data_IF_549203951867
#
_entry.id   IF_549203951867
#
_cell.length_a   1.000
_cell.length_b   1.000
_cell.length_c   1.000
_cell.angle_alpha   90.00
_cell.angle_beta   90.00
_cell.angle_gamma   90.00
#
_symmetry.space_group_name_H-M   'P 1'
#
loop_
_entity.id
_entity.type
_entity.pdbx_description
1 polymer ?
#
# COMPACT_ATOMS: atom_id res chain seq x y z
N UNK A 1 17.82 -5.79 7.79
CA UNK A 1 19.00 -4.50 7.66
C UNK A 1 18.49 -3.20 7.92
N UNK A 2 16.81 -2.89 7.07
CA UNK A 2 16.57 -1.72 7.09
C UNK A 2 16.48 -1.38 8.22
N UNK A 3 16.03 -1.47 9.25
CA UNK A 3 15.34 -1.03 10.69
C UNK A 3 16.88 -0.32 11.76
N UNK A 4 17.77 -0.91 11.43
CA UNK A 4 19.19 -0.95 12.17
C UNK A 4 19.91 0.30 11.46
N UNK A 5 19.60 0.47 10.34
CA UNK A 5 20.34 1.30 9.61
C UNK A 5 19.73 2.68 9.96
N UNK A 6 17.72 2.68 9.93
CA UNK A 6 17.43 4.02 9.97
C UNK A 6 17.67 4.19 11.34
N UNK A 7 17.56 3.25 12.60
CA UNK A 7 17.89 3.80 14.24
C UNK A 7 18.90 4.52 14.49
N UNK A 8 20.16 4.47 13.38
CA UNK A 8 20.77 4.82 13.46
C UNK A 8 21.03 6.38 12.35
N UNK A 9 20.25 6.61 11.39
CA UNK A 9 19.83 7.64 10.59
C UNK A 9 19.15 8.71 11.08
N UNK A 10 18.18 8.01 11.87
CA UNK A 10 16.75 8.61 12.18
C UNK A 10 17.28 10.17 13.29
N UNK A 11 16.54 11.14 12.90
CA UNK A 11 16.59 12.68 13.62
C UNK A 11 16.06 12.57 14.77
N UNK A 12 14.84 12.46 14.71
CA UNK A 12 14.01 12.10 15.78
C UNK A 12 13.64 10.69 16.99
N UNK A 13 14.35 10.47 18.10
CA UNK A 13 14.08 9.30 18.83
C UNK A 13 12.50 8.27 18.64
N UNK A 14 11.66 9.41 18.47
CA UNK A 14 10.46 8.58 18.60
C UNK A 14 10.17 8.06 16.71
N UNK A 15 10.88 8.25 15.76
CA UNK A 15 11.05 7.19 14.72
C UNK A 15 12.30 5.87 15.19
N UNK A 16 13.18 6.26 15.84
CA UNK A 16 13.55 4.43 16.23
C UNK A 16 12.76 4.28 17.13
N UNK A 17 11.62 4.54 18.17
CA UNK A 17 10.90 3.80 18.96
C UNK A 17 9.53 3.21 17.80
N UNK A 18 9.20 4.29 16.82
CA UNK A 18 7.94 3.40 16.32
C UNK A 18 8.64 2.03 15.05
N UNK A 19 9.79 2.08 14.62
CA UNK A 19 10.55 1.45 13.77
C UNK A 19 10.72 0.24 14.81
N UNK A 20 10.94 0.06 16.35
CA UNK A 20 11.38 -0.59 17.11
C UNK A 20 9.93 -1.72 17.06
N UNK A 21 8.67 -0.60 17.38
CA UNK A 21 7.14 -1.36 17.78
C UNK A 21 7.09 -1.84 16.58
N UNK A 22 6.90 -1.21 15.25
CA UNK A 22 6.68 -2.15 14.11
C UNK A 22 7.15 -3.55 13.36
N UNK A 23 8.59 -3.55 14.20
CA UNK A 23 9.04 -5.03 13.95
C UNK A 23 9.05 -5.72 14.83
N UNK A 24 8.21 -5.69 16.08
CA UNK A 24 7.46 -6.29 17.36
C UNK A 24 6.24 -7.06 16.37
N UNK A 25 5.51 -6.13 15.52
CA UNK A 25 3.99 -6.62 15.67
C UNK A 25 3.22 -5.26 16.32
N UNK A 26 3.66 -4.81 16.63
CA UNK A 26 3.03 -3.82 17.82
C UNK A 26 2.53 -2.44 16.95
N UNK A 27 1.47 -2.47 15.83
CA UNK A 27 1.33 -1.66 14.81
C UNK A 27 0.27 -0.29 15.49
N UNK A 28 -0.72 -0.73 16.81
CA UNK A 28 -0.77 0.80 17.56
C UNK A 28 -0.19 1.77 17.90
N UNK A 29 1.22 1.42 18.47
CA UNK A 29 2.15 1.91 19.89
C UNK A 29 3.25 2.14 18.24
N UNK A 30 3.35 1.76 17.23
CA UNK A 30 4.13 2.08 16.44
C UNK A 30 3.93 3.42 15.30
N UNK A 31 2.07 2.96 15.46
CA UNK A 31 1.34 4.00 14.75
C UNK A 31 1.35 5.55 15.59
N UNK A 32 1.07 5.57 16.79
CA UNK A 32 1.02 6.33 17.66
C UNK A 32 2.21 7.25 17.70
N UNK A 33 4.08 6.39 17.63
CA UNK A 33 4.79 7.07 17.62
C UNK A 33 5.48 8.15 16.27
N UNK A 34 4.57 7.31 15.43
CA UNK A 34 5.33 8.25 14.26
C UNK A 34 4.06 9.55 13.97
N UNK A 35 3.07 9.54 14.32
CA UNK A 35 2.11 10.43 14.59
C UNK A 35 2.80 11.16 15.61
N UNK A 36 3.65 10.88 16.56
CA UNK A 36 4.01 12.19 17.81
C UNK A 36 5.76 12.44 17.39
N UNK A 37 6.28 11.69 16.23
CA UNK A 37 7.48 12.14 15.47
C UNK A 37 6.79 13.79 14.55
N UNK A 38 5.51 13.20 13.57
CA UNK A 38 5.24 14.03 12.79
C UNK A 38 4.87 15.46 13.34
N UNK A 39 4.29 15.45 14.96
CA UNK A 39 3.72 16.38 15.32
C UNK A 39 4.49 17.19 15.64
N UNK A 40 5.79 16.73 16.04
CA UNK A 40 6.80 17.46 16.52
C UNK A 40 7.84 17.92 15.50
N UNK A 41 8.19 17.19 14.44
CA UNK A 41 8.49 17.82 12.89
C UNK A 41 7.81 19.06 12.73
N UNK A 42 6.47 19.30 12.64
CA UNK A 42 5.76 19.72 12.43
C UNK A 42 5.87 21.31 12.85
N UNK A 43 6.04 21.24 14.60
CA UNK A 43 6.54 22.27 15.35
C UNK A 43 7.45 22.85 15.32
N UNK A 44 8.84 22.36 14.88
CA UNK A 44 10.14 22.78 14.59
C UNK A 44 9.93 23.23 13.28
N UNK A 45 9.18 23.18 12.50
CA UNK A 45 9.33 23.08 11.10
C UNK A 45 8.85 24.68 11.30
N UNK A 46 7.86 25.40 12.47
CA UNK A 46 7.29 26.55 12.43
C UNK A 46 8.02 27.58 13.17
N UNK A 47 9.16 26.72 13.58
CA UNK A 47 10.25 27.20 14.53
C UNK A 47 10.99 27.98 14.13
N UNK A 48 11.75 27.10 12.97
CA UNK A 48 13.20 27.04 12.39
C UNK A 48 12.79 26.56 11.09
N UNK A 49 13.76 27.06 10.13
CA UNK A 49 14.14 26.72 8.56
C UNK A 49 14.60 24.91 8.92
N UNK A 50 13.66 24.49 8.12
CA UNK A 50 13.61 22.81 8.35
C UNK A 50 15.22 22.37 7.16
N UNK A 51 16.09 21.60 7.61
CA UNK A 51 17.18 20.92 6.84
C UNK A 51 16.34 20.28 5.73
N UNK A 52 16.33 20.00 4.65
CA UNK A 52 16.17 18.95 3.36
C UNK A 52 16.46 17.21 4.08
N UNK A 53 17.91 17.74 4.82
CA UNK A 53 17.96 16.13 5.30
C UNK A 53 17.21 15.62 6.18
N UNK A 54 15.77 15.82 6.66
CA UNK A 54 14.68 15.35 6.87
C UNK A 54 13.71 14.63 6.09
N UNK A 55 13.72 15.17 5.23
CA UNK A 55 12.69 14.74 4.14
C UNK A 55 12.15 13.10 4.05
N UNK A 56 13.35 12.32 3.68
CA UNK A 56 13.46 11.07 4.09
C UNK A 56 12.89 10.62 5.13
N UNK A 57 13.19 11.29 6.53
CA UNK A 57 11.98 10.84 7.48
C UNK A 57 10.70 11.06 7.24
N UNK A 58 10.36 12.34 7.05
CA UNK A 58 8.81 12.35 6.28
C UNK A 58 8.45 11.31 5.53
N UNK A 59 8.86 11.11 4.66
CA UNK A 59 8.04 10.14 3.68
C UNK A 59 8.65 8.93 4.46
N UNK A 60 9.32 8.23 5.41
CA UNK A 60 9.28 7.06 5.83
C UNK A 60 7.84 7.43 7.31
N UNK A 61 7.73 8.50 7.64
CA UNK A 61 6.65 8.24 8.58
C UNK A 61 5.53 8.15 7.90
N UNK A 62 5.23 8.85 6.19
CA UNK A 62 4.17 8.50 6.12
C UNK A 62 3.53 7.15 5.33
N UNK A 63 4.73 6.54 4.91
CA UNK A 63 4.74 5.24 4.24
C UNK A 63 4.74 4.16 5.20
N UNK A 64 5.27 4.19 6.26
CA UNK A 64 4.88 3.03 8.02
C UNK A 64 3.56 3.60 8.30
N UNK A 65 2.95 4.69 8.80
CA UNK A 65 2.12 5.48 9.02
C UNK A 65 0.75 4.62 8.34
N UNK A 66 0.61 4.90 6.61
CA UNK A 66 -0.32 3.42 5.93
C UNK A 66 0.01 2.08 5.98
N UNK A 67 1.28 1.64 6.15
CA UNK A 67 1.54 0.51 6.55
C UNK A 67 0.90 -0.52 7.97
N UNK A 68 1.31 0.67 9.34
CA UNK A 68 0.35 0.17 10.13
C UNK A 68 -1.50 0.47 10.27
N UNK A 69 -1.78 1.27 9.37
CA UNK A 69 -3.16 1.36 9.31
C UNK A 69 -3.29 0.31 8.33
N UNK A 70 -3.10 -0.34 7.44
CA UNK A 70 -3.34 -1.56 6.93
C UNK A 70 -3.35 -2.61 7.51
N UNK A 71 -2.09 -2.70 8.38
CA UNK A 71 -1.70 -4.06 9.49
C UNK A 71 -3.29 -4.10 10.29
N UNK A 72 -3.47 -2.83 10.67
CA UNK A 72 -4.70 -2.51 11.78
C UNK A 72 -6.52 -2.37 10.97
N UNK A 73 -5.87 -2.58 10.06
CA UNK A 73 -7.67 -2.83 9.33
C UNK A 73 -8.39 -1.57 9.10
N UNK A 74 -7.47 -0.25 9.41
CA UNK A 74 -8.02 1.39 9.54
C UNK A 74 -8.01 1.69 7.80
N UNK A 75 -9.58 1.18 7.44
CA UNK A 75 -9.57 1.46 5.81
C UNK A 75 -9.85 2.90 5.64
N UNK A 76 -10.98 3.24 6.69
CA UNK A 76 -11.67 4.50 6.73
C UNK A 76 -11.02 6.31 6.66
N UNK A 77 -9.94 5.74 7.71
CA UNK A 77 -8.90 6.71 7.70
C UNK A 77 -7.94 6.80 6.62
N UNK A 78 -7.41 5.71 6.36
CA UNK A 78 -6.86 5.71 4.95
C UNK A 78 -7.48 6.47 4.09
N UNK A 79 -9.04 6.04 3.49
CA UNK A 79 -9.75 6.93 2.21
C UNK A 79 -9.78 8.46 3.04
N UNK A 80 -9.72 8.69 3.94
CA UNK A 80 -9.78 10.31 4.46
C UNK A 80 -8.15 10.96 3.93
N UNK A 81 -7.43 10.54 4.38
CA UNK A 81 -6.32 10.35 3.88
C UNK A 81 -5.94 10.36 2.61
N UNK A 82 -5.99 9.57 1.91
CA UNK A 82 -5.87 9.34 0.34
C UNK A 82 -6.92 10.44 -0.24
N UNK A 83 -8.23 11.33 0.21
CA UNK A 83 -9.09 11.98 -1.06
C UNK A 83 -8.25 13.58 -0.14
N UNK A 84 -7.46 13.80 0.69
CA UNK A 84 -6.97 15.00 1.24
C UNK A 84 -6.20 15.45 -0.03
N UNK A 85 -5.90 16.70 0.47
CA UNK A 85 -5.52 17.81 -0.69
C UNK A 85 -3.63 17.58 -0.57
N UNK A 86 -3.23 17.14 -1.32
CA UNK A 86 -1.43 16.95 -1.24
C UNK A 86 -1.57 15.52 -1.03
N UNK A 87 -2.17 14.77 -0.79
CA UNK A 87 -1.62 13.30 -0.65
C UNK A 87 -2.39 12.53 -1.98
N UNK A 88 -2.85 12.96 -3.14
CA UNK A 88 -3.78 11.96 -3.96
C UNK A 88 -2.60 11.14 -4.38
N UNK A 89 -3.49 9.72 -3.91
CA UNK A 89 -2.23 8.58 -3.90
C UNK A 89 -3.48 7.66 -4.64
N UNK A 90 -3.37 7.49 -6.24
CA UNK A 90 -4.59 6.54 -6.63
C UNK A 90 -4.43 5.43 -5.69
N UNK A 91 -2.82 4.62 -5.74
CA UNK A 91 -3.18 3.17 -5.80
C UNK A 91 -3.63 3.01 -4.05
N UNK A 92 -3.01 4.03 -3.47
CA UNK A 92 -4.14 3.92 -2.06
C UNK A 92 -5.58 4.40 -1.98
N UNK A 93 -6.22 5.09 -2.95
CA UNK A 93 -7.36 5.25 -2.88
C UNK A 93 -8.23 3.92 -3.64
N UNK A 94 -7.66 3.55 -4.59
CA UNK A 94 -7.74 1.87 -5.48
C UNK A 94 -8.33 0.61 -4.31
N UNK A 95 -7.23 0.34 -3.36
CA UNK A 95 -6.98 0.02 -2.20
C UNK A 95 -8.17 0.17 -1.02
N UNK A 96 -8.14 1.26 -0.83
CA UNK A 96 -9.29 1.44 0.06
C UNK A 96 -10.66 0.93 -0.41
N UNK A 97 -10.54 1.94 -1.70
CA UNK A 97 -12.39 1.70 -2.28
C UNK A 97 -12.34 0.26 -2.44
N UNK A 98 -11.81 -0.84 -2.54
CA UNK A 98 -12.25 -2.00 -2.75
C UNK A 98 -12.79 -2.90 -1.45
N UNK A 99 -11.82 -2.12 -0.68
CA UNK A 99 -11.90 -2.74 1.17
C UNK A 99 -12.96 -2.04 1.71
N UNK A 100 -13.37 -1.14 1.56
CA UNK A 100 -14.98 -0.48 2.15
C UNK A 100 -16.10 -0.54 1.22
N UNK A 101 -15.55 -1.45 -0.44
CA UNK A 101 -16.77 -1.60 -1.21
C UNK A 101 -17.57 -0.09 -1.68
N UNK A 102 -16.75 0.67 -1.72
CA UNK A 102 -16.69 1.86 -2.60
C UNK A 102 -16.26 2.00 -4.14
N UNK A 103 -17.34 1.21 -4.62
CA UNK A 103 -17.20 0.45 -6.62
C UNK A 103 -16.95 1.62 -7.40
N UNK A 104 -17.78 3.15 -7.51
CA UNK A 104 -17.39 4.08 -8.06
C UNK A 104 -16.31 4.82 -7.69
N UNK A 105 -15.53 5.20 -6.33
CA UNK A 105 -14.64 5.37 -5.86
C UNK A 105 -13.58 4.17 -6.43
N UNK A 106 -13.29 3.74 -6.42
CA UNK A 106 -12.47 1.64 -7.01
C UNK A 106 -12.27 2.10 -8.57
N UNK A 107 -13.34 2.49 -9.44
CA UNK A 107 -13.50 2.49 -10.75
C UNK A 107 -12.80 4.14 -11.22
N UNK A 108 -12.59 5.22 -10.26
CA UNK A 108 -12.23 6.30 -10.49
C UNK A 108 -10.95 5.66 -10.32
N UNK A 109 -10.53 5.84 -9.18
CA UNK A 109 -9.48 5.25 -8.83
C UNK A 109 -8.32 4.23 -9.63
N UNK A 110 -8.95 3.24 -10.87
CA UNK A 110 -8.90 2.22 -11.60
C UNK A 110 -7.90 3.27 -13.04
N UNK A 111 -9.30 4.13 -12.99
CA UNK A 111 -8.41 4.99 -14.58
C UNK A 111 -7.21 5.62 -14.35
N UNK A 112 -7.44 6.07 -13.29
CA UNK A 112 -5.90 6.71 -12.84
C UNK A 112 -4.63 5.43 -12.35
N UNK A 113 -4.55 4.77 -11.76
CA UNK A 113 -3.83 3.56 -12.13
C UNK A 113 -3.66 3.25 -12.79
N UNK A 114 -4.30 2.93 -13.86
CA UNK A 114 -3.91 1.81 -15.61
C UNK A 114 -3.04 3.09 -16.04
N UNK A 115 -2.92 4.35 -15.81
CA UNK A 115 -2.32 5.23 -17.17
C UNK A 115 -1.17 5.39 -16.55
N UNK A 116 -0.78 5.46 -15.10
CA UNK A 116 0.69 5.54 -14.95
C UNK A 116 1.25 4.10 -13.84
N UNK A 117 0.51 3.24 -14.26
CA UNK A 117 1.17 1.70 -13.54
C UNK A 117 2.33 1.02 -14.25
N UNK A 118 3.15 1.20 -13.32
CA UNK A 118 4.65 0.17 -14.01
C UNK A 118 4.14 -1.26 -14.40
N UNK A 119 5.08 -1.39 -15.03
CA UNK A 119 4.89 -2.86 -15.58
C UNK A 119 4.32 -4.35 -14.67
N UNK A 120 5.62 -3.52 -14.15
CA UNK A 120 5.92 -4.76 -12.77
C UNK A 120 4.66 -4.53 -11.64
N UNK A 121 3.49 -4.28 -12.11
CA UNK A 121 2.57 -3.76 -11.57
C UNK A 121 0.81 -4.42 -11.86
N UNK A 122 1.16 -4.19 -13.17
CA UNK A 122 0.15 -5.29 -13.96
C UNK A 122 -0.80 -5.65 -13.77
N UNK A 123 -0.46 -6.46 -13.16
CA UNK A 123 -1.04 -8.06 -12.32
C UNK A 123 -2.14 -7.43 -11.67
N UNK A 124 -1.57 -6.52 -10.07
CA UNK A 124 -2.66 -6.01 -9.86
C UNK A 124 -3.76 -5.36 -10.24
N UNK A 125 -3.80 -4.78 -11.47
CA UNK A 125 -4.60 -3.69 -12.04
C UNK A 125 -5.18 -4.93 -12.83
N UNK A 126 -4.93 -5.77 -13.14
CA UNK A 126 -6.14 -6.48 -13.83
C UNK A 126 -7.27 -7.58 -13.16
N UNK A 127 -6.24 -7.64 -11.70
CA UNK A 127 -6.81 -8.25 -10.77
C UNK A 127 -8.12 -7.03 -9.77
N UNK A 128 -7.99 -6.21 -9.72
CA UNK A 128 -9.01 -4.96 -9.30
C UNK A 128 -9.74 -4.83 -10.13
N UNK A 129 -9.46 -4.86 -11.78
CA UNK A 129 -10.51 -4.78 -12.87
C UNK A 129 -11.70 -6.53 -12.52
N UNK A 130 -11.11 -7.02 -13.01
CA UNK A 130 -11.48 -8.76 -12.52
C UNK A 130 -12.28 -8.79 -11.61
N UNK A 131 -12.21 -8.34 -10.03
CA UNK A 131 -13.18 -7.91 -9.55
C UNK A 131 -14.26 -6.63 -9.57
N UNK A 132 -14.10 -5.81 -9.79
CA UNK A 132 -15.10 -4.69 -10.54
C UNK A 132 -15.82 -5.49 -11.20
N UNK A 133 -15.52 -6.03 -12.30
CA UNK A 133 -16.55 -6.63 -13.35
C UNK A 133 -17.17 -7.98 -12.72
N UNK A 134 -16.58 -8.47 -11.35
CA UNK A 134 -17.40 -9.67 -10.51
C UNK A 134 -18.69 -8.75 -10.00
N UNK A 135 -18.26 -7.76 -9.47
CA UNK A 135 -19.35 -6.78 -8.97
C UNK A 135 -20.38 -6.24 -8.97
N UNK A 136 -20.23 -6.13 -10.36
CA UNK A 136 -21.55 -5.55 -11.64
C UNK A 136 -22.40 -6.71 -12.48
N UNK A 137 -23.07 -7.44 -11.77
CA UNK A 137 -23.53 -8.54 -12.46
C UNK A 137 -24.40 -8.34 -14.14
N UNK A 138 -24.87 -7.08 -14.13
CA UNK A 138 -25.71 -6.56 -15.42
C UNK A 138 -24.93 -6.31 -15.93
N UNK A 139 -23.39 -6.50 -15.81
CA UNK A 139 -22.60 -5.97 -16.94
C UNK A 139 -21.42 -7.43 -16.58
N UNK A 140 -21.92 -8.34 -16.23
CA UNK A 140 -21.20 -9.48 -16.23
C UNK A 140 -20.67 -10.49 -17.35
N UNK A 141 -19.35 -9.85 -18.16
CA UNK A 141 -19.04 -10.99 -19.32
C UNK A 141 -17.91 -11.27 -19.01
N UNK A 142 -18.65 -12.92 -18.62
CA UNK A 142 -17.82 -13.91 -17.82
C UNK A 142 -16.36 -14.47 -18.84
N UNK A 143 -16.98 -14.55 -19.85
CA UNK A 143 -14.97 -14.62 -21.09
C UNK A 143 -14.30 -13.36 -20.87
N UNK A 144 -14.72 -12.30 -20.65
CA UNK A 144 -13.55 -11.15 -20.23
C UNK A 144 -12.74 -11.08 -19.02
N UNK A 145 -13.73 -11.20 -17.65
CA UNK A 145 -13.42 -11.67 -16.46
C UNK A 145 -12.47 -13.04 -16.49
N UNK A 146 -12.68 -14.38 -17.29
CA UNK A 146 -11.89 -15.00 -17.61
C UNK A 146 -10.23 -14.95 -17.92
N UNK A 147 -10.25 -13.86 -19.23
CA UNK A 147 -9.47 -13.11 -19.60
C UNK A 147 -7.89 -12.08 -18.72
N UNK A 148 -9.12 -11.51 -18.07
CA UNK A 148 -8.69 -10.64 -16.92
C UNK A 148 -7.56 -11.68 -16.04
N UNK A 149 -8.39 -12.28 -15.35
CA UNK A 149 -7.54 -13.50 -14.77
C UNK A 149 -6.25 -14.32 -15.48
N UNK A 150 -6.56 -15.12 -16.51
CA UNK A 150 -5.34 -15.20 -17.12
C UNK A 150 -4.62 -14.35 -17.31
N UNK A 151 -4.57 -13.00 -17.50
CA UNK A 151 -3.65 -11.84 -17.90
C UNK A 151 -3.22 -11.72 -16.62
N UNK A 152 -3.48 -11.88 -14.97
CA UNK A 152 -3.42 -11.40 -14.08
C UNK A 152 -1.93 -12.04 -13.46
N UNK A 153 -2.85 -13.41 -13.41
CA UNK A 153 -1.61 -15.23 -12.95
C UNK A 153 -0.76 -15.27 -14.06
N UNK A 154 -0.75 -15.12 -15.33
CA UNK A 154 0.58 -14.96 -16.54
C UNK A 154 1.50 -13.77 -15.88
N UNK A 155 1.02 -12.36 -15.56
CA UNK A 155 1.78 -11.13 -15.17
C UNK A 155 2.81 -11.61 -14.08
N UNK A 156 1.75 -12.43 -12.85
CA UNK A 156 2.45 -12.38 -11.92
C UNK A 156 3.35 -13.16 -11.68
N UNK A 157 3.16 -14.64 -12.38
CA UNK A 157 4.62 -15.42 -12.62
C UNK A 157 5.47 -15.13 -13.57
N UNK A 158 5.34 -14.00 -14.16
CA UNK A 158 6.47 -13.30 -14.98
C UNK A 158 7.27 -12.83 -13.88
N UNK A 159 6.49 -12.41 -12.92
CA UNK A 159 7.15 -11.39 -11.76
C UNK A 159 7.77 -12.53 -11.07
N UNK A 160 7.22 -13.24 -10.32
CA UNK A 160 7.65 -14.01 -9.52
C UNK A 160 9.05 -14.82 -9.97
N UNK A 161 9.62 -14.94 -11.41
CA UNK A 161 10.46 -15.05 -12.07
C UNK A 161 11.35 -14.49 -12.03
N UNK A 162 11.50 -13.55 -11.73
CA UNK A 162 12.56 -11.87 -11.88
C UNK A 162 12.86 -12.04 -10.20
N UNK A 163 11.96 -12.79 -9.22
CA UNK A 163 13.02 -12.31 -7.98
C UNK A 163 13.63 -13.38 -8.13
N UNK A 164 14.63 -13.99 -6.64
CA UNK A 164 16.05 -14.73 -6.37
C UNK A 164 15.32 -15.57 -6.38
N UNK A 165 15.88 -16.87 -6.35
CA UNK A 165 15.24 -18.38 -6.01
C UNK A 165 15.05 -18.97 -4.77
N UNK A 166 15.54 -17.26 -4.13
CA UNK A 166 15.22 -17.99 -2.45
C UNK A 166 14.20 -17.21 -1.58
N UNK A 167 12.92 -17.91 -1.61
CA UNK A 167 11.40 -17.64 -1.30
C UNK A 167 11.96 -16.78 0.12
N UNK A 168 11.47 -15.37 0.35
CA UNK A 168 11.21 -14.39 0.87
C UNK A 168 10.26 -13.74 0.65
N UNK A 169 10.07 -12.70 2.07
CA UNK A 169 9.25 -12.16 1.97
C UNK A 169 8.66 -11.09 0.95
N UNK A 170 9.66 -10.92 -0.25
CA UNK A 170 9.22 -10.29 -1.48
C UNK A 170 8.25 -11.08 -2.58
N UNK A 171 8.70 -12.66 -2.14
CA UNK A 171 7.41 -13.00 -2.78
C UNK A 171 6.14 -13.36 -2.03
N UNK A 172 5.60 -13.10 -0.87
CA UNK A 172 4.55 -12.37 -0.34
C UNK A 172 3.49 -12.42 -0.73
N UNK A 173 3.32 -10.75 -1.20
CA UNK A 173 2.32 -10.61 -2.28
C UNK A 173 1.81 -11.52 -3.33
N UNK A 174 2.95 -12.23 -4.58
CA UNK A 174 2.15 -12.88 -5.03
C UNK A 174 1.73 -14.14 -4.64
N UNK A 175 2.52 -14.63 -3.36
CA UNK A 175 1.80 -15.66 -3.27
C UNK A 175 0.59 -15.62 -2.96
N UNK A 176 0.13 -14.62 -1.78
CA UNK A 176 -1.36 -13.64 -1.54
C UNK A 176 -2.48 -14.10 -2.78
N UNK A 177 -1.94 -13.69 -4.15
CA UNK A 177 -2.58 -13.93 -4.88
C UNK A 177 -2.92 -14.54 -5.72
N UNK A 178 -2.12 -16.06 -5.62
CA UNK A 178 -2.40 -17.25 -6.03
C UNK A 178 -3.18 -18.29 -5.38
N UNK A 179 -3.35 -17.11 -3.90
CA UNK A 179 -4.58 -18.23 -3.17
C UNK A 179 -5.82 -18.23 -3.47
N UNK A 180 -6.08 -16.48 -4.17
CA UNK A 180 -7.76 -16.55 -4.10
C UNK A 180 -7.73 -17.16 -5.45
N UNK A 181 -7.46 -18.34 -6.37
CA UNK A 181 -7.73 -19.33 -7.46
C UNK A 181 -8.01 -20.44 -6.63
N UNK A 182 -7.45 -20.36 -5.42
CA UNK A 182 -7.73 -21.94 -4.89
C UNK A 182 -9.07 -22.15 -3.41
N UNK A 183 -9.88 -21.02 -3.84
CA UNK A 183 -10.92 -21.15 -2.48
C UNK A 183 -12.17 -21.50 -3.31
N UNK A 184 -12.18 -22.29 -4.87
CA UNK A 184 -13.29 -22.60 -5.29
C UNK A 184 -13.34 -23.91 -5.55
N UNK A 185 -12.76 -24.98 -5.33
CA UNK A 185 -13.15 -26.08 -5.27
C UNK A 185 -13.44 -26.96 -4.04
#
# INVERSE_FOLDING_TARGET
>A
MWAGLWQKRCKFPETATAIAYEQHGFFEQAQESYEKAMEKARKDHERSNVSPAIFPEYQLWEDHWIRCSKELNQWEPLTEYGQSKGHSNPYLMLECAWRVSNWAAMKEALVQVELSCPKEMAWKVNMHRGYLAICHPEEQQLNFIERLVEMASSLAIREWRRLPHIVSHVHTPLLQVSRGEKTHE
#
